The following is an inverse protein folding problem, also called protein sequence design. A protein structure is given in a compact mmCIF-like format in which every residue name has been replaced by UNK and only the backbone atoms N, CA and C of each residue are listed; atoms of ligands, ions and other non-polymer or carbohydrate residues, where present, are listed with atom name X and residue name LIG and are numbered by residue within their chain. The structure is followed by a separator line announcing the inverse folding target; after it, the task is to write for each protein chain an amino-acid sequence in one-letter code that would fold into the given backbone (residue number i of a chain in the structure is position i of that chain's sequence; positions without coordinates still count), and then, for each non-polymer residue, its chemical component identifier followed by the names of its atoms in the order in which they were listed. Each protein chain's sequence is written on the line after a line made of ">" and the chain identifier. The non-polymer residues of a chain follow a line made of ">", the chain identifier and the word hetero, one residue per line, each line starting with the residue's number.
data_IF_808125408609
#
_entry.id   IF_808125408609
#
_cell.length_a   1.000
_cell.length_b   1.000
_cell.length_c   1.000
_cell.angle_alpha   90.00
_cell.angle_beta   90.00
_cell.angle_gamma   90.00
#
_symmetry.space_group_name_H-M   'P 1'
#
loop_
_entity.id
_entity.type
_entity.pdbx_description
1 polymer ?
#
# COMPACT_ATOMS: atom_id res chain seq x y z
N UNK A 1 10.58 17.43 26.83
CA UNK A 1 11.00 17.81 25.79
C UNK A 1 10.85 19.26 25.16
N UNK A 2 12.07 19.31 24.24
CA UNK A 2 11.25 21.06 23.74
C UNK A 2 11.13 20.64 22.23
N UNK A 3 10.67 21.70 22.05
CA UNK A 3 10.25 22.31 20.56
C UNK A 3 10.81 21.63 19.25
N UNK A 4 12.36 21.47 19.41
CA UNK A 4 13.10 21.11 18.77
C UNK A 4 13.23 20.06 18.63
N UNK A 5 12.94 18.99 19.70
CA UNK A 5 13.33 17.70 19.52
C UNK A 5 12.38 16.59 19.49
N UNK A 6 11.32 17.83 19.48
CA UNK A 6 10.01 17.44 19.30
C UNK A 6 10.04 17.33 17.59
N UNK A 7 10.11 18.22 16.87
CA UNK A 7 10.18 18.44 15.45
C UNK A 7 11.22 17.81 14.90
N UNK A 8 11.99 17.11 15.38
CA UNK A 8 13.28 16.58 15.03
C UNK A 8 12.09 14.70 14.37
N UNK A 9 11.42 14.59 16.21
CA UNK A 9 11.10 12.99 15.99
C UNK A 9 9.76 13.30 14.86
N UNK A 10 9.08 14.59 14.75
CA UNK A 10 8.16 14.59 13.67
C UNK A 10 8.53 14.33 12.07
N UNK A 11 9.63 14.82 11.96
CA UNK A 11 10.46 14.89 10.69
C UNK A 11 10.69 13.61 10.32
N UNK A 12 11.44 12.57 11.35
CA UNK A 12 11.66 11.47 11.51
C UNK A 12 10.46 10.66 11.22
N UNK A 13 9.04 11.04 11.68
CA UNK A 13 7.94 9.91 11.32
C UNK A 13 7.55 10.33 9.93
N UNK A 14 7.44 11.72 9.20
CA UNK A 14 7.14 11.70 8.10
C UNK A 14 7.95 11.40 6.95
N UNK A 15 9.29 11.16 7.32
CA UNK A 15 10.16 10.44 6.16
C UNK A 15 9.99 9.05 6.20
N UNK A 16 9.62 8.37 7.44
CA UNK A 16 9.59 7.10 6.94
C UNK A 16 8.19 6.56 6.85
N UNK A 17 6.72 7.36 7.09
CA UNK A 17 5.95 7.40 6.39
C UNK A 17 5.70 7.26 4.62
N UNK A 18 6.50 8.64 4.33
CA UNK A 18 6.90 8.14 3.05
C UNK A 18 7.29 7.11 2.37
N UNK A 19 8.38 6.77 3.18
CA UNK A 19 8.80 5.60 2.52
C UNK A 19 8.19 4.57 2.70
N UNK A 20 7.07 4.12 3.84
CA UNK A 20 6.35 3.15 3.20
C UNK A 20 5.16 3.17 2.48
N UNK A 21 5.08 4.37 2.02
CA UNK A 21 4.27 4.72 0.96
C UNK A 21 4.63 4.24 -0.38
N UNK A 22 5.87 4.82 -0.12
CA UNK A 22 6.56 3.96 -1.59
C UNK A 22 6.43 2.20 -1.59
N UNK A 23 6.65 1.98 -0.46
CA UNK A 23 6.86 0.26 -0.18
C UNK A 23 5.94 -0.36 -0.55
N UNK A 24 4.48 0.54 -0.18
CA UNK A 24 3.38 -0.29 -0.02
C UNK A 24 2.36 0.04 -1.60
N UNK A 25 3.41 0.84 -2.27
CA UNK A 25 2.60 1.07 -3.97
C UNK A 25 3.52 -0.23 -4.54
N UNK A 26 4.76 -0.73 -3.90
CA UNK A 26 5.59 -1.60 -4.95
C UNK A 26 5.24 -2.63 -4.90
N UNK A 27 4.60 -2.76 -3.40
CA UNK A 27 3.89 -4.00 -3.18
C UNK A 27 2.75 -4.61 -3.85
N UNK A 28 2.11 -3.32 -3.74
CA UNK A 28 0.87 -3.23 -4.38
C UNK A 28 1.20 -3.87 -6.10
N UNK A 29 2.37 -3.41 -6.91
CA UNK A 29 2.55 -3.79 -8.27
C UNK A 29 2.76 -5.19 -7.74
N UNK A 30 3.67 -5.62 -7.04
CA UNK A 30 3.94 -6.95 -6.95
C UNK A 30 2.90 -7.92 -6.64
N UNK A 31 1.71 -7.92 -6.04
CA UNK A 31 0.71 -8.53 -5.75
C UNK A 31 -0.01 -8.66 -7.81
N UNK A 32 0.17 -7.47 -7.97
CA UNK A 32 -0.62 -7.45 -9.28
C UNK A 32 0.07 -8.24 -10.32
N UNK A 33 1.46 -8.52 -9.48
CA UNK A 33 2.27 -9.34 -11.27
C UNK A 33 2.39 -10.96 -10.61
N UNK A 34 2.37 -10.83 -9.03
CA UNK A 34 2.09 -12.33 -8.95
C UNK A 34 0.48 -12.74 -9.14
N UNK A 35 -0.75 -12.25 -9.32
CA UNK A 35 -1.63 -12.45 -9.49
C UNK A 35 -1.64 -12.92 -11.28
N UNK A 36 -1.08 -12.35 -11.87
CA UNK A 36 -0.92 -12.57 -13.43
C UNK A 36 -0.20 -13.82 -13.37
N UNK A 37 1.58 -13.77 -12.90
CA UNK A 37 2.00 -14.93 -12.82
C UNK A 37 1.25 -16.19 -12.45
N UNK A 38 -0.04 -16.08 -11.84
CA UNK A 38 -0.65 -17.52 -11.51
C UNK A 38 -0.89 -17.40 -10.09
N UNK A 39 -0.12 -16.78 -9.39
CA UNK A 39 -0.07 -17.49 -7.47
C UNK A 39 -1.27 -16.81 -7.13
N UNK A 40 -1.71 -18.02 -6.20
CA UNK A 40 -3.39 -18.44 -5.59
C UNK A 40 -3.01 -17.25 -4.96
N UNK A 41 -4.69 -16.99 -4.79
CA UNK A 41 -4.57 -15.28 -3.69
C UNK A 41 -4.52 -16.31 -2.35
N UNK A 42 -4.66 -17.04 -2.03
CA UNK A 42 -4.18 -17.60 -0.60
C UNK A 42 -2.56 -17.56 -0.31
N UNK A 43 -2.29 -17.58 -1.32
CA UNK A 43 -0.49 -17.55 -1.34
C UNK A 43 0.10 -16.53 -1.20
N UNK A 44 -0.96 -15.60 -2.08
CA UNK A 44 -0.41 -13.84 -1.98
C UNK A 44 -0.58 -13.34 -0.45
N UNK A 45 -1.93 -13.46 0.32
CA UNK A 45 -1.97 -13.32 1.46
C UNK A 45 -1.63 -13.72 2.29
N UNK A 46 -0.64 -15.24 2.73
CA UNK A 46 0.49 -15.65 3.32
C UNK A 46 1.44 -14.77 3.23
N UNK A 47 1.78 -14.00 1.87
CA UNK A 47 3.22 -14.11 2.12
C UNK A 47 3.09 -12.39 2.36
N UNK A 48 1.96 -11.75 2.05
CA UNK A 48 1.44 -10.18 2.45
C UNK A 48 1.10 -10.24 3.62
N UNK A 49 0.72 -10.82 4.67
CA UNK A 49 -0.07 -10.62 5.16
C UNK A 49 -1.16 -10.00 5.08
N UNK A 50 -1.49 -9.60 4.33
CA UNK A 50 -2.88 -9.07 4.03
C UNK A 50 -4.16 -10.08 3.92
N UNK A 51 -5.62 -9.25 4.52
CA UNK A 51 -6.86 -10.11 4.07
C UNK A 51 -6.92 -10.10 2.94
N UNK A 52 -7.79 -11.61 2.76
CA UNK A 52 -7.95 -11.79 1.58
C UNK A 52 -9.20 -10.89 0.57
N UNK A 53 -9.74 -10.02 1.08
CA UNK A 53 -10.27 -8.64 0.78
C UNK A 53 -9.39 -7.71 0.24
N UNK A 54 -8.33 -7.33 1.00
CA UNK A 54 -7.30 -6.74 0.70
C UNK A 54 -6.78 -6.74 -1.11
N UNK A 55 -6.42 -7.96 -0.74
CA UNK A 55 -5.56 -8.41 -1.77
C UNK A 55 -6.72 -8.29 -2.98
N UNK A 56 -7.45 -8.84 -2.60
CA UNK A 56 -8.84 -8.89 -4.05
C UNK A 56 -8.73 -7.82 -4.82
N UNK A 57 -8.95 -6.35 -3.71
CA UNK A 57 -9.36 -5.21 -4.02
C UNK A 57 -7.57 -4.57 -4.88
N UNK A 58 -6.50 -5.13 -4.46
CA UNK A 58 -5.74 -4.41 -5.08
C UNK A 58 -4.96 -4.95 -6.47
N UNK A 59 -5.83 -6.67 -6.64
CA UNK A 59 -5.70 -7.02 -7.73
C UNK A 59 -6.53 -6.68 -8.49
N UNK A 60 -7.92 -6.53 -8.68
CA UNK A 60 -8.66 -5.18 -9.41
C UNK A 60 -8.82 -4.17 -9.51
N UNK A 61 -7.61 -3.60 -8.81
CA UNK A 61 -7.29 -2.16 -9.07
C UNK A 61 -6.53 -2.50 -10.02
N UNK A 62 -6.79 -1.07 -11.26
CA UNK A 62 -5.75 -1.08 -11.92
C UNK A 62 -4.32 0.46 -11.61
N UNK A 63 -3.56 0.56 -12.59
CA UNK A 63 -2.86 2.06 -11.67
C UNK A 63 -3.25 3.04 -11.64
N UNK A 64 -4.13 3.31 -12.88
CA UNK A 64 -4.83 4.37 -13.07
C UNK A 64 -6.08 4.86 -11.82
N UNK A 65 -6.94 3.66 -11.39
CA UNK A 65 -7.50 3.29 -10.46
C UNK A 65 -6.47 3.36 -9.07
N UNK A 66 -5.75 3.52 -8.68
CA UNK A 66 -5.04 3.35 -7.22
C UNK A 66 -5.22 4.92 -7.01
N UNK A 67 -5.11 6.28 -8.28
CA UNK A 67 -5.41 7.54 -7.64
C UNK A 67 -6.64 7.84 -7.47
N UNK A 68 -7.63 7.33 -7.64
CA UNK A 68 -8.62 7.57 -7.60
C UNK A 68 -9.18 7.26 -6.20
N UNK A 69 -9.07 7.36 -5.55
CA UNK A 69 -9.48 6.76 -4.65
C UNK A 69 -10.99 7.41 -4.48
N UNK A 70 -11.00 7.15 -4.88
CA UNK A 70 -11.87 7.74 -4.36
C UNK A 70 -12.63 8.02 -4.71
N UNK A 71 -12.37 8.05 -5.09
CA UNK A 71 -13.15 8.70 -5.28
C UNK A 71 -13.84 9.04 -5.60
N UNK A 72 -14.03 8.52 -5.40
CA UNK A 72 -14.39 9.03 -5.27
C UNK A 72 -15.58 8.71 -5.38
N UNK A 73 -15.48 9.03 -5.53
CA UNK A 73 -15.93 8.76 -5.36
C UNK A 73 -16.83 9.30 -5.30
N UNK A 74 -17.26 8.81 -5.21
CA UNK A 74 -18.32 9.48 -5.07
C UNK A 74 -19.22 9.99 -5.22
N UNK A 75 -19.16 9.69 -5.45
CA UNK A 75 -20.13 9.95 -5.66
C UNK A 75 -20.91 10.32 -6.06
#
# INVERSE_FOLDING_TARGET
>A
MDKRSLAQFAQRFRDAEQRAEVLRQELAVAIRQADVDGVAQKDICEATGYTRQQVRRIVLASDADTDKPETATEP
#
